data_IF_749133301933
#
_entry.id   IF_749133301933
#
_cell.length_a   1.000
_cell.length_b   1.000
_cell.length_c   1.000
_cell.angle_alpha   90.00
_cell.angle_beta   90.00
_cell.angle_gamma   90.00
#
_symmetry.space_group_name_H-M   'P 1'
#
loop_
_entity.id
_entity.type
_entity.pdbx_description
1 polymer ?
#
# COMPACT_ATOMS: atom_id res chain seq x y z
N UNK A 1 62.51 28.90 -31.72
CA UNK A 1 61.47 28.80 -33.14
C UNK A 1 60.18 28.68 -32.74
N UNK A 2 58.29 28.51 -33.52
CA UNK A 2 58.73 29.71 -33.11
C UNK A 2 56.96 29.83 -33.05
N UNK A 3 56.13 30.80 -32.81
CA UNK A 3 54.42 31.52 -32.64
C UNK A 3 54.20 31.63 -33.71
N UNK A 4 53.03 31.82 -33.80
CA UNK A 4 51.91 32.13 -34.95
C UNK A 4 50.40 31.42 -34.45
N UNK A 5 49.31 31.72 -34.05
CA UNK A 5 48.37 32.99 -34.50
C UNK A 5 47.94 33.23 -35.42
N UNK A 6 46.74 32.93 -35.42
CA UNK A 6 45.80 33.43 -36.92
C UNK A 6 45.44 35.06 -37.66
N UNK A 7 44.49 35.03 -38.92
CA UNK A 7 43.52 35.71 -38.63
C UNK A 7 42.57 34.80 -40.00
N UNK A 8 41.26 34.58 -40.23
CA UNK A 8 40.29 35.74 -39.63
C UNK A 8 39.05 35.94 -40.53
N UNK A 9 37.75 36.56 -40.12
CA UNK A 9 37.04 37.24 -40.80
C UNK A 9 35.99 37.19 -42.39
N UNK A 10 34.47 37.19 -41.62
CA UNK A 10 33.46 37.60 -42.81
C UNK A 10 33.12 36.82 -44.19
N UNK A 11 31.75 37.31 -44.37
CA UNK A 11 30.58 36.82 -44.11
C UNK A 11 29.72 36.90 -45.43
N UNK A 12 28.66 36.37 -45.41
CA UNK A 12 27.63 36.61 -46.60
C UNK A 12 25.74 36.68 -45.63
N UNK A 13 25.31 37.20 -46.91
CA UNK A 13 23.52 37.27 -47.05
C UNK A 13 22.77 36.22 -47.53
N UNK A 14 21.58 35.94 -47.25
CA UNK A 14 20.70 35.80 -48.44
C UNK A 14 19.43 36.46 -47.60
N UNK A 15 18.59 36.90 -48.34
CA UNK A 15 17.00 37.25 -48.01
C UNK A 15 15.97 35.98 -49.22
N UNK A 16 14.89 35.95 -48.33
CA UNK A 16 13.64 36.15 -48.84
C UNK A 16 12.79 35.48 -47.95
N UNK A 17 11.54 36.18 -47.65
CA UNK A 17 10.07 36.94 -48.10
C UNK A 17 9.46 35.92 -48.45
N UNK A 18 8.41 35.43 -47.79
CA UNK A 18 6.84 35.08 -48.47
C UNK A 18 6.08 36.06 -47.32
N UNK A 19 5.15 36.76 -48.03
CA UNK A 19 4.15 37.83 -47.36
C UNK A 19 2.42 37.39 -47.09
N UNK A 20 1.82 37.92 -46.47
CA UNK A 20 0.11 37.84 -46.36
C UNK A 20 -0.22 36.69 -45.85
N UNK A 21 -1.11 37.33 -45.40
CA UNK A 21 -2.28 38.31 -45.35
C UNK A 21 -2.95 38.60 -43.70
N UNK A 22 -3.29 39.34 -43.65
CA UNK A 22 -4.54 39.75 -42.47
C UNK A 22 -6.04 40.35 -42.51
N UNK A 23 -6.80 39.65 -41.58
CA UNK A 23 -7.94 40.44 -41.40
C UNK A 23 -9.01 39.50 -42.81
N UNK A 24 -10.35 38.89 -41.85
CA UNK A 24 -11.40 39.41 -42.48
C UNK A 24 -12.49 38.76 -40.98
N UNK A 25 -13.64 39.72 -40.85
CA UNK A 25 -14.46 39.79 -39.50
C UNK A 25 -15.26 39.16 -40.18
N UNK A 26 -16.46 38.69 -38.92
CA UNK A 26 -17.96 38.25 -39.24
C UNK A 26 -18.45 38.53 -38.21
N UNK A 27 -18.87 39.11 -37.76
CA UNK A 27 -20.34 39.27 -36.38
C UNK A 27 -21.69 38.81 -36.99
N UNK A 28 -21.87 38.53 -36.38
CA UNK A 28 -23.37 38.05 -36.28
C UNK A 28 -24.19 37.58 -34.93
N UNK A 29 -25.16 38.72 -34.54
CA UNK A 29 -26.01 38.10 -33.18
C UNK A 29 -27.55 37.70 -33.77
N UNK A 30 -28.14 37.82 -32.32
CA UNK A 30 -29.64 37.54 -32.68
C UNK A 30 -30.30 35.96 -32.76
N UNK A 31 -30.94 36.16 -31.30
CA UNK A 31 -31.44 35.01 -30.95
C UNK A 31 -32.03 35.11 -29.06
N UNK A 32 -33.28 35.93 -28.94
CA UNK A 32 -33.97 36.21 -28.23
C UNK A 32 -34.99 35.02 -27.41
N UNK A 33 -34.63 34.51 -26.04
CA UNK A 33 -36.08 34.36 -25.25
C UNK A 33 -37.20 33.38 -25.74
N UNK A 34 -37.11 32.23 -25.14
CA UNK A 34 -38.90 31.66 -24.27
C UNK A 34 -38.30 30.47 -23.65
N UNK A 35 -38.43 30.47 -21.82
CA UNK A 35 -39.68 31.01 -21.11
C UNK A 35 -40.75 30.19 -21.70
N UNK A 36 -41.16 29.06 -21.08
CA UNK A 36 -42.60 28.13 -20.96
C UNK A 36 -42.56 27.15 -19.68
N UNK A 37 -43.81 27.39 -19.14
CA UNK A 37 -43.33 27.03 -17.68
C UNK A 37 -45.35 25.99 -17.22
N UNK A 38 -44.68 25.10 -16.28
CA UNK A 38 -45.97 24.28 -16.15
C UNK A 38 -45.92 22.54 -16.55
N UNK A 39 -45.72 21.36 -15.44
CA UNK A 39 -46.97 21.11 -15.11
C UNK A 39 -46.93 20.57 -13.79
N UNK A 40 -47.90 20.72 -12.86
CA UNK A 40 -47.79 20.28 -11.49
C UNK A 40 -48.24 18.61 -11.59
N UNK A 41 -47.47 17.85 -10.36
CA UNK A 41 -48.36 16.25 -10.43
C UNK A 41 -47.76 16.00 -8.65
N UNK A 42 -48.80 16.61 -8.00
CA UNK A 42 -48.91 16.03 -6.63
C UNK A 42 -48.82 14.43 -6.50
N UNK A 43 -48.36 13.96 -5.30
CA UNK A 43 -48.05 12.76 -5.56
C UNK A 43 -47.96 12.03 -4.08
N UNK A 44 -48.28 12.71 -2.59
CA UNK A 44 -47.49 12.80 -1.40
C UNK A 44 -48.11 11.12 -0.99
N UNK A 45 -47.62 10.14 -0.44
CA UNK A 45 -47.87 8.70 -0.11
C UNK A 45 -47.21 8.90 1.33
N UNK A 46 -48.07 8.33 2.10
CA UNK A 46 -48.46 8.64 3.87
C UNK A 46 -47.63 7.35 4.12
N UNK A 47 -46.67 7.61 5.70
CA UNK A 47 -46.04 6.87 6.29
C UNK A 47 -47.45 6.49 7.07
N UNK A 48 -47.45 5.27 7.71
CA UNK A 48 -48.05 5.30 8.81
C UNK A 48 -47.67 4.57 9.82
N UNK A 49 -47.77 6.16 11.05
CA UNK A 49 -47.68 5.99 12.25
C UNK A 49 -48.23 4.86 13.17
N UNK A 50 -47.53 4.28 14.09
CA UNK A 50 -47.63 2.93 14.88
C UNK A 50 -46.77 3.69 15.88
N UNK A 51 -47.38 3.87 17.36
CA UNK A 51 -47.58 4.27 18.56
C UNK A 51 -47.56 3.48 19.79
N UNK A 52 -46.64 2.66 20.21
CA UNK A 52 -47.19 1.83 21.40
C UNK A 52 -46.27 2.05 22.83
N UNK A 53 -46.86 2.29 23.71
CA UNK A 53 -46.95 2.76 25.18
C UNK A 53 -45.16 2.29 25.91
N UNK A 54 -44.72 4.12 26.37
CA UNK A 54 -44.28 3.53 27.75
C UNK A 54 -45.05 3.43 28.97
N UNK A 55 -44.46 2.62 29.31
CA UNK A 55 -44.92 2.07 30.93
C UNK A 55 -43.29 1.94 31.86
N UNK A 56 -43.46 2.17 33.24
CA UNK A 56 -42.59 2.16 34.28
C UNK A 56 -42.47 1.45 34.70
N UNK A 57 -41.64 0.71 34.60
CA UNK A 57 -41.00 0.04 36.26
C UNK A 57 -40.37 -0.23 37.41
N UNK A 58 -41.04 0.24 38.56
CA UNK A 58 -40.02 0.70 40.14
C UNK A 58 -39.79 -0.80 41.18
N UNK A 59 -38.83 -0.85 40.90
CA UNK A 59 -38.80 -1.80 42.55
C UNK A 59 -37.40 -2.17 42.89
N UNK A 60 -36.92 -1.93 44.15
CA UNK A 60 -35.78 -1.71 44.77
C UNK A 60 -35.69 -3.24 45.57
N UNK A 61 -34.27 -3.65 45.24
CA UNK A 61 -33.85 -4.87 46.22
C UNK A 61 -32.41 -4.60 46.37
N UNK A 62 -32.12 -4.20 47.97
CA UNK A 62 -30.69 -3.90 48.72
C UNK A 62 -30.01 -5.51 48.87
N UNK A 63 -28.92 -4.73 48.52
CA UNK A 63 -27.80 -6.29 49.32
C UNK A 63 -26.29 -5.94 49.54
N UNK A 64 -26.09 -6.48 50.91
CA UNK A 64 -25.16 -5.48 51.69
C UNK A 64 -23.64 -5.68 51.83
N UNK A 65 -22.47 -4.82 51.67
CA UNK A 65 -21.07 -4.44 51.26
C UNK A 65 -20.31 -5.71 52.18
N UNK A 66 -19.62 -6.51 52.11
CA UNK A 66 -18.60 -7.47 52.54
C UNK A 66 -17.29 -6.53 52.26
N UNK A 67 -16.41 -6.57 53.35
CA UNK A 67 -15.37 -5.93 53.67
C UNK A 67 -13.62 -7.03 53.23
N UNK A 68 -12.71 -6.10 52.90
CA UNK A 68 -11.55 -5.97 52.61
C UNK A 68 -11.27 -6.20 54.05
N UNK A 69 -10.02 -7.11 54.21
CA UNK A 69 -9.24 -7.61 54.91
C UNK A 69 -7.45 -8.02 53.75
N UNK A 70 -6.26 -6.96 54.60
CA UNK A 70 -5.36 -7.65 53.87
C UNK A 70 -4.47 -8.74 54.72
N UNK A 71 -3.75 -9.23 53.60
CA UNK A 71 -2.84 -10.64 54.61
C UNK A 71 -1.55 -10.17 53.90
N UNK A 72 -0.41 -10.02 54.61
CA UNK A 72 0.72 -9.93 54.38
C UNK A 72 1.74 -10.90 53.92
N UNK A 73 2.95 -10.73 53.28
CA UNK A 73 4.02 -11.38 52.47
C UNK A 73 4.91 -12.70 53.48
N UNK A 74 4.99 -13.44 52.19
CA UNK A 74 6.23 -14.88 52.69
C UNK A 74 6.74 -14.86 51.32
N UNK A 75 8.29 -15.33 51.28
CA UNK A 75 8.86 -14.92 50.12
C UNK A 75 9.83 -16.14 49.58
N UNK A 76 9.28 -16.41 48.45
CA UNK A 76 10.16 -17.77 48.14
C UNK A 76 10.71 -17.30 46.55
N UNK A 77 11.72 -17.45 45.63
CA UNK A 77 12.86 -18.43 44.74
C UNK A 77 12.28 -17.52 43.63
N UNK A 78 13.30 -17.07 42.51
CA UNK A 78 13.54 -16.92 41.40
C UNK A 78 13.09 -18.39 40.13
N UNK A 79 12.49 -17.72 39.17
CA UNK A 79 11.71 -18.86 38.14
C UNK A 79 13.27 -18.79 37.35
N UNK A 80 14.07 -19.77 37.43
CA UNK A 80 14.51 -20.20 36.30
C UNK A 80 14.16 -21.44 36.08
N UNK A 81 13.92 -21.79 33.87
CA UNK A 81 13.73 -22.85 33.36
C UNK A 81 14.55 -24.06 33.51
N UNK A 82 14.13 -25.08 33.83
CA UNK A 82 14.86 -26.28 34.32
C UNK A 82 15.55 -27.43 33.33
N UNK A 83 16.00 -27.18 32.01
CA UNK A 83 16.70 -27.64 31.43
C UNK A 83 18.35 -27.58 31.21
N UNK A 84 18.70 -28.81 30.69
CA UNK A 84 20.25 -29.05 31.12
C UNK A 84 20.95 -29.68 32.82
N UNK A 85 20.00 -30.13 33.31
CA UNK A 85 20.29 -31.85 34.17
C UNK A 85 20.80 -32.92 33.79
N UNK A 86 22.20 -33.56 34.00
CA UNK A 86 22.38 -34.79 33.33
C UNK A 86 21.48 -35.92 34.17
N UNK A 87 21.18 -37.12 33.73
CA UNK A 87 20.48 -38.50 34.78
C UNK A 87 21.58 -39.15 35.25
N UNK A 88 21.25 -39.32 36.20
CA UNK A 88 22.00 -41.03 36.91
C UNK A 88 21.13 -42.02 36.79
N UNK A 89 21.98 -42.94 36.48
CA UNK A 89 20.86 -44.60 35.84
C UNK A 89 20.94 -45.27 37.49
N UNK A 90 19.64 -45.61 37.92
CA UNK A 90 19.27 -46.90 38.83
C UNK A 90 17.79 -47.44 38.46
N UNK A 91 18.03 -48.90 37.75
CA UNK A 91 17.00 -49.69 38.26
C UNK A 91 15.29 -49.28 38.93
N UNK A 92 14.39 -49.98 37.60
CA UNK A 92 13.40 -51.23 38.15
C UNK A 92 11.94 -50.99 38.23
N UNK A 93 11.03 -51.22 37.38
CA UNK A 93 10.09 -51.76 37.84
C UNK A 93 8.31 -51.05 38.68
N UNK A 94 7.47 -50.89 37.75
CA UNK A 94 6.34 -51.02 37.77
C UNK A 94 4.85 -50.35 38.71
N UNK A 95 5.30 -48.55 38.18
CA UNK A 95 3.02 -49.26 37.60
C UNK A 95 3.00 -47.96 37.22
N UNK A 96 2.60 -47.90 35.88
CA UNK A 96 2.18 -46.75 34.85
C UNK A 96 0.82 -46.34 35.01
N UNK A 97 0.22 -46.06 35.47
CA UNK A 97 -0.55 -45.24 35.53
C UNK A 97 -1.08 -44.29 33.67
N UNK A 98 -1.98 -43.74 33.27
CA UNK A 98 -1.80 -43.75 31.71
C UNK A 98 -1.93 -41.83 32.31
N UNK A 99 -0.77 -41.08 31.76
CA UNK A 99 -0.62 -39.62 31.33
C UNK A 99 -1.43 -39.27 30.75
N UNK A 100 -2.15 -38.20 31.25
CA UNK A 100 -3.28 -37.09 30.17
C UNK A 100 -2.64 -37.76 28.72
N UNK A 101 -3.55 -37.71 27.44
CA UNK A 101 -3.27 -37.73 26.59
C UNK A 101 -3.16 -36.32 25.94
N UNK A 102 -2.16 -35.73 25.91
CA UNK A 102 -2.16 -34.68 25.24
C UNK A 102 -1.11 -34.30 24.67
N UNK A 103 -1.48 -34.50 23.17
CA UNK A 103 -0.13 -35.16 22.09
C UNK A 103 -1.29 -35.74 20.46
N UNK A 104 -0.85 -34.87 19.61
CA UNK A 104 -1.26 -35.87 18.56
C UNK A 104 -1.26 -37.10 18.26
N UNK A 105 -2.11 -37.51 17.71
CA UNK A 105 -1.96 -39.46 17.12
C UNK A 105 -0.76 -39.80 16.75
N UNK A 106 0.40 -40.16 16.70
CA UNK A 106 1.59 -40.43 15.79
C UNK A 106 0.87 -41.61 14.86
N UNK A 107 0.26 -41.06 13.85
CA UNK A 107 0.08 -42.18 12.37
C UNK A 107 1.22 -43.17 12.16
N UNK A 108 1.35 -44.65 11.76
CA UNK A 108 2.44 -45.15 11.73
C UNK A 108 3.09 -44.66 10.19
N UNK A 109 3.32 -43.58 10.01
CA UNK A 109 2.95 -43.29 8.09
C UNK A 109 2.70 -43.50 7.13
N UNK A 110 1.39 -44.15 7.30
CA UNK A 110 0.43 -44.54 6.37
C UNK A 110 0.21 -43.67 4.72
N UNK A 111 -0.55 -44.43 3.68
CA UNK A 111 -0.39 -43.69 2.65
C UNK A 111 -1.73 -42.53 2.80
N UNK A 112 -1.29 -41.41 2.09
CA UNK A 112 -2.08 -39.89 2.26
C UNK A 112 -3.52 -40.51 1.96
N UNK A 113 -4.38 -39.73 2.46
CA UNK A 113 -6.17 -39.55 2.23
C UNK A 113 -5.83 -39.47 0.81
N UNK A 114 -6.80 -40.63 -0.22
CA UNK A 114 -7.33 -40.17 -1.29
C UNK A 114 -8.95 -39.95 -2.11
N UNK A 115 -9.73 -39.65 -1.13
CA UNK A 115 -10.76 -39.53 -1.09
C UNK A 115 -11.39 -38.78 -2.01
N UNK A 116 -11.07 -38.05 -2.39
CA UNK A 116 -11.38 -36.75 -3.59
C UNK A 116 -10.50 -37.03 -4.83
N UNK A 117 -9.95 -38.47 -4.91
CA UNK A 117 -8.89 -38.62 -6.19
C UNK A 117 -7.66 -37.60 -5.87
N UNK A 118 -7.35 -37.55 -4.75
CA UNK A 118 -6.22 -36.33 -4.61
C UNK A 118 -4.59 -37.44 -5.16
N UNK A 119 -3.98 -36.56 -5.54
CA UNK A 119 -2.78 -37.04 -6.32
C UNK A 119 -1.32 -36.23 -5.74
N UNK A 120 0.35 -37.24 -5.69
CA UNK A 120 0.94 -35.99 -5.33
C UNK A 120 1.89 -35.74 -6.68
N UNK A 121 2.30 -34.15 -6.97
CA UNK A 121 3.03 -34.00 -8.49
C UNK A 121 3.82 -32.93 -7.17
N UNK A 122 4.89 -33.84 -8.34
CA UNK A 122 6.56 -32.91 -8.18
C UNK A 122 6.91 -31.57 -9.34
N UNK A 123 6.78 -30.71 -9.07
CA UNK A 123 7.14 -29.98 -10.00
C UNK A 123 8.95 -28.98 -10.02
N UNK A 124 9.24 -28.94 -11.12
CA UNK A 124 11.07 -28.74 -10.92
C UNK A 124 10.85 -27.10 -10.94
N UNK A 125 11.08 -26.52 -10.07
CA UNK A 125 11.18 -24.73 -10.25
C UNK A 125 12.79 -24.56 -10.54
N UNK A 126 13.99 -25.33 -10.38
CA UNK A 126 15.47 -25.29 -10.29
C UNK A 126 15.42 -24.33 -11.72
N UNK A 127 14.77 -24.29 -12.91
CA UNK A 127 14.81 -23.18 -14.11
C UNK A 127 14.63 -22.09 -14.39
N UNK A 128 13.81 -21.70 -12.72
CA UNK A 128 13.54 -20.23 -12.29
C UNK A 128 14.22 -19.72 -11.21
N UNK A 129 14.47 -20.42 -10.45
CA UNK A 129 15.32 -20.11 -9.13
C UNK A 129 16.76 -20.00 -9.06
N UNK A 130 17.16 -20.79 -10.38
CA UNK A 130 18.82 -20.97 -10.23
C UNK A 130 19.46 -19.82 -10.67
N UNK A 131 18.40 -18.67 -11.46
CA UNK A 131 18.77 -18.03 -12.19
C UNK A 131 18.82 -16.82 -11.70
N UNK A 132 17.86 -16.44 -10.14
CA UNK A 132 17.79 -15.81 -8.88
C UNK A 132 18.44 -15.80 -7.57
N UNK A 133 19.73 -15.62 -8.27
CA UNK A 133 21.17 -16.13 -7.10
C UNK A 133 21.22 -14.94 -5.89
N UNK A 134 20.66 -13.48 -6.45
CA UNK A 134 20.55 -12.97 -5.32
C UNK A 134 19.18 -12.72 -4.48
N UNK A 135 18.06 -13.58 -4.89
CA UNK A 135 16.93 -13.23 -4.40
C UNK A 135 16.92 -14.66 -2.80
N UNK A 136 16.91 -13.85 -1.68
CA UNK A 136 16.37 -15.39 -0.93
C UNK A 136 14.96 -15.38 -1.27
N UNK A 137 14.92 -16.86 -0.36
CA UNK A 137 14.26 -17.83 -1.17
C UNK A 137 13.13 -18.08 -2.30
N UNK A 138 13.17 -17.30 -3.92
CA UNK A 138 12.78 -17.35 -4.58
C UNK A 138 11.47 -17.46 -5.36
N UNK A 139 11.59 -18.71 -4.59
CA UNK A 139 10.54 -19.98 -4.86
C UNK A 139 8.76 -19.77 -4.04
N UNK A 140 9.14 -18.86 -3.18
CA UNK A 140 7.66 -18.32 -1.97
C UNK A 140 6.88 -17.59 -3.37
N UNK A 141 7.70 -16.74 -4.12
CA UNK A 141 6.86 -16.14 -4.99
C UNK A 141 5.94 -17.46 -6.12
N UNK A 142 6.66 -18.02 -6.32
CA UNK A 142 4.92 -19.33 -6.81
C UNK A 142 4.23 -19.92 -5.55
N UNK A 143 4.55 -20.04 -4.47
CA UNK A 143 3.67 -20.34 -3.49
C UNK A 143 2.47 -19.29 -3.49
N UNK A 144 3.07 -17.62 -3.60
CA UNK A 144 1.89 -16.67 -3.14
C UNK A 144 1.37 -16.47 -4.21
N UNK A 145 1.87 -16.84 -5.48
CA UNK A 145 1.58 -16.48 -6.58
C UNK A 145 0.10 -17.79 -6.82
N UNK A 146 0.55 -19.45 -6.31
CA UNK A 146 -0.74 -20.15 -6.23
C UNK A 146 -1.70 -19.88 -5.15
N UNK A 147 -1.29 -19.55 -3.75
CA UNK A 147 -2.42 -19.30 -3.15
C UNK A 147 -3.27 -18.04 -3.15
N UNK A 148 -2.46 -16.93 -4.60
CA UNK A 148 -3.50 -15.89 -4.90
C UNK A 148 -4.55 -16.32 -5.59
N UNK A 149 -4.18 -17.58 -6.35
CA UNK A 149 -5.00 -17.23 -7.82
C UNK A 149 -5.76 -19.06 -7.16
N UNK A 150 -5.81 -19.74 -6.22
CA UNK A 150 -6.53 -20.90 -5.82
C UNK A 150 -7.13 -20.47 -4.39
N UNK A 151 -6.63 -19.39 -4.35
CA UNK A 151 -7.53 -18.81 -2.49
C UNK A 151 -6.52 -20.12 -1.30
N UNK A 152 -6.63 -19.31 0.06
CA UNK A 152 -5.54 -19.98 1.15
C UNK A 152 -6.61 -20.91 1.69
N UNK A 153 -8.20 -20.88 1.34
CA UNK A 153 -9.13 -22.00 2.42
C UNK A 153 -8.74 -23.46 1.62
N UNK A 154 -8.67 -23.76 0.50
CA UNK A 154 -8.65 -25.01 -0.32
C UNK A 154 -7.29 -25.86 0.43
N UNK A 155 -6.18 -24.83 1.03
CA UNK A 155 -5.22 -25.60 1.36
C UNK A 155 -5.79 -25.92 3.01
N UNK A 156 -6.37 -25.53 3.52
CA UNK A 156 -6.87 -25.59 5.12
C UNK A 156 -8.42 -26.36 5.04
N UNK A 157 -8.87 -26.33 4.14
CA UNK A 157 -10.25 -27.00 4.45
C UNK A 157 -9.99 -28.20 3.57
N UNK A 158 -11.63 -29.66 3.59
CA UNK A 158 -11.31 -30.55 2.52
C UNK A 158 -11.55 -30.48 1.19
N UNK A 159 -11.40 -30.87 0.32
CA UNK A 159 -10.45 -32.48 0.64
C UNK A 159 -9.44 -31.69 0.81
N UNK A 160 -8.47 -32.73 1.82
CA UNK A 160 -7.11 -32.42 2.35
C UNK A 160 -5.83 -32.70 1.36
N UNK A 161 -5.08 -31.47 1.55
CA UNK A 161 -3.98 -31.09 0.27
C UNK A 161 -2.89 -30.02 1.41
N UNK A 162 -1.80 -29.97 1.03
CA UNK A 162 -0.67 -29.62 0.86
C UNK A 162 0.04 -28.94 -0.24
N UNK A 163 0.88 -27.99 -0.19
CA UNK A 163 2.16 -27.58 -0.76
C UNK A 163 3.02 -27.26 -0.14
N UNK A 164 4.43 -27.44 -0.13
CA UNK A 164 5.82 -27.23 0.30
C UNK A 164 6.57 -27.12 -1.07
N UNK A 165 7.38 -25.96 -0.60
CA UNK A 165 8.47 -25.32 -2.30
C UNK A 165 9.96 -25.23 -0.91
N UNK A 166 10.33 -25.59 -1.94
CA UNK A 166 12.32 -25.33 -2.25
C UNK A 166 12.58 -24.29 -2.87
N UNK A 167 13.88 -24.51 -2.86
CA UNK A 167 14.59 -23.62 -4.61
C UNK A 167 14.77 -24.36 -5.74
N UNK A 168 14.77 -25.89 -5.78
CA UNK A 168 14.81 -26.68 -6.70
C UNK A 168 12.99 -27.56 -7.07
N UNK A 169 12.40 -27.61 -5.97
CA UNK A 169 11.29 -28.38 -5.98
C UNK A 169 9.89 -28.02 -5.57
N UNK A 170 8.43 -28.22 -6.84
CA UNK A 170 7.34 -27.69 -5.32
C UNK A 170 6.59 -29.24 -5.92
N UNK A 171 6.41 -29.43 -4.34
CA UNK A 171 6.07 -30.52 -3.87
C UNK A 171 4.42 -29.54 -3.66
N UNK A 172 3.66 -31.05 -4.36
CA UNK A 172 1.91 -30.52 -4.24
C UNK A 172 1.13 -31.83 -3.70
N UNK A 173 0.35 -31.73 -2.74
CA UNK A 173 -0.81 -32.62 -2.56
C UNK A 173 -2.02 -32.11 -3.25
N UNK A 174 -2.69 -32.38 -4.19
CA UNK A 174 -4.70 -31.76 -4.36
C UNK A 174 -5.13 -32.89 -5.42
N UNK A 175 -6.22 -32.60 -5.75
CA UNK A 175 -6.60 -33.04 -7.13
C UNK A 175 -6.63 -32.58 -8.21
N UNK A 176 -7.01 -33.50 -9.38
CA UNK A 176 -6.11 -33.35 -10.49
C UNK A 176 -6.14 -31.66 -11.59
N UNK A 177 -8.12 -31.22 -11.34
CA UNK A 177 -8.28 -30.12 -11.43
C UNK A 177 -7.35 -28.83 -10.58
N UNK A 178 -6.88 -28.55 -9.31
CA UNK A 178 -5.65 -27.78 -8.70
C UNK A 178 -5.00 -28.11 -9.66
N UNK A 179 -3.97 -29.28 -9.80
CA UNK A 179 -2.83 -29.47 -10.83
C UNK A 179 -2.93 -29.00 -12.08
N UNK A 180 -4.02 -28.65 -12.66
CA UNK A 180 -4.05 -27.90 -13.96
C UNK A 180 -3.58 -26.56 -13.65
N UNK A 181 -4.56 -26.03 -12.29
CA UNK A 181 -4.51 -24.91 -12.26
C UNK A 181 -3.04 -24.09 -12.08
N UNK A 182 -2.50 -25.21 -10.52
CA UNK A 182 -1.23 -24.86 -10.56
C UNK A 182 0.23 -25.41 -11.34
N UNK A 183 -0.23 -26.25 -12.63
CA UNK A 183 0.65 -25.91 -13.66
C UNK A 183 0.52 -24.74 -14.43
N UNK A 184 -0.45 -24.48 -14.81
CA UNK A 184 -0.51 -23.09 -15.66
C UNK A 184 -0.04 -21.91 -14.76
N UNK A 185 0.29 -22.27 -13.25
CA UNK A 185 1.04 -21.28 -12.72
C UNK A 185 2.32 -20.81 -12.90
N UNK A 186 3.08 -21.99 -12.35
CA UNK A 186 4.31 -22.76 -12.21
C UNK A 186 5.05 -22.53 -14.03
N UNK A 187 4.50 -22.58 -14.87
CA UNK A 187 4.66 -22.70 -16.53
C UNK A 187 5.43 -21.29 -16.32
N UNK A 188 4.42 -20.16 -16.15
CA UNK A 188 4.71 -18.74 -16.28
C UNK A 188 6.09 -18.58 -15.69
N UNK A 189 6.44 -19.19 -14.69
CA UNK A 189 7.65 -18.80 -13.83
C UNK A 189 9.08 -19.61 -14.35
N UNK A 190 8.52 -21.42 -14.92
CA UNK A 190 9.56 -22.10 -15.43
C UNK A 190 10.25 -21.82 -17.06
N UNK A 191 8.99 -21.57 -17.83
CA UNK A 191 8.71 -21.48 -19.47
C UNK A 191 9.11 -20.19 -19.82
N UNK A 192 8.35 -19.27 -18.45
CA UNK A 192 8.22 -17.74 -18.92
C UNK A 192 9.46 -17.27 -19.24
N UNK A 193 9.62 -15.75 -19.29
CA UNK A 193 10.85 -14.58 -19.22
C UNK A 193 11.62 -14.91 -18.50
N UNK A 194 12.55 -14.87 -18.33
CA UNK A 194 14.02 -14.94 -17.68
C UNK A 194 14.37 -13.63 -17.76
N UNK A 195 14.61 -12.95 -18.60
CA UNK A 195 15.25 -11.36 -18.54
C UNK A 195 14.51 -10.54 -17.56
N UNK A 196 15.25 -9.46 -16.59
CA UNK A 196 14.18 -8.81 -15.85
C UNK A 196 13.45 -8.04 -16.67
N UNK A 197 12.29 -7.13 -16.21
CA UNK A 197 11.38 -6.91 -17.12
C UNK A 197 11.42 -5.18 -16.63
N UNK A 198 10.98 -4.21 -16.88
CA UNK A 198 11.06 -3.05 -16.69
C UNK A 198 9.42 -2.35 -16.60
N UNK A 199 9.29 -2.31 -15.30
CA UNK A 199 7.48 -1.65 -14.95
C UNK A 199 7.74 0.01 -14.65
N UNK A 200 7.29 0.92 -15.55
CA UNK A 200 7.00 2.25 -15.13
C UNK A 200 6.04 2.54 -14.03
N UNK A 201 6.50 3.09 -12.77
CA UNK A 201 5.95 3.39 -12.00
C UNK A 201 5.10 4.69 -11.80
N UNK A 202 4.32 5.64 -11.72
CA UNK A 202 4.22 7.03 -11.53
C UNK A 202 2.73 7.28 -10.69
N UNK A 203 3.11 7.88 -9.71
CA UNK A 203 2.08 8.59 -8.56
C UNK A 203 2.33 9.81 -8.68
N UNK A 204 1.06 10.16 -8.73
CA UNK A 204 0.52 11.85 -9.17
C UNK A 204 -0.63 12.25 -8.19
N UNK A 205 -0.68 13.09 -7.47
CA UNK A 205 -1.55 13.94 -7.08
C UNK A 205 -2.46 15.18 -7.37
N UNK A 206 -3.71 14.90 -7.46
CA UNK A 206 -4.76 16.32 -8.06
C UNK A 206 -5.67 16.77 -7.30
N UNK A 207 -5.33 18.27 -7.32
CA UNK A 207 -6.31 18.94 -6.62
C UNK A 207 -7.59 18.15 -6.69
N UNK A 208 -8.41 18.71 -7.65
CA UNK A 208 -9.74 18.36 -8.29
C UNK A 208 -9.86 17.24 -9.02
N UNK A 209 -10.69 16.34 -8.66
CA UNK A 209 -11.11 14.90 -9.35
C UNK A 209 -11.89 15.38 -10.85
N UNK A 210 -11.94 16.56 -11.44
CA UNK A 210 -12.35 16.89 -12.74
C UNK A 210 -11.88 16.59 -13.87
N UNK A 211 -10.49 16.00 -13.45
CA UNK A 211 -10.15 15.46 -14.46
C UNK A 211 -10.15 14.53 -15.34
N UNK A 212 -11.42 13.13 -14.62
CA UNK A 212 -11.92 12.14 -15.11
C UNK A 212 -12.95 12.28 -16.47
N UNK A 213 -13.89 13.67 -16.18
CA UNK A 213 -14.96 14.13 -17.18
C UNK A 213 -14.20 14.35 -18.66
N UNK A 214 -12.90 14.70 -18.69
CA UNK A 214 -12.52 14.95 -19.67
C UNK A 214 -10.98 13.40 -20.33
N UNK A 215 -10.93 13.12 -19.34
CA UNK A 215 -10.11 11.39 -20.17
C UNK A 215 -11.45 10.73 -20.34
N UNK A 216 -12.54 10.56 -19.74
CA UNK A 216 -13.74 9.68 -19.79
C UNK A 216 -13.43 8.67 -21.10
N UNK A 217 -13.51 9.21 -22.39
CA UNK A 217 -13.39 8.71 -23.85
C UNK A 217 -12.37 7.96 -23.76
N UNK A 218 -11.19 8.02 -23.32
CA UNK A 218 -9.62 7.77 -23.20
C UNK A 218 -9.72 6.70 -22.36
N UNK A 219 -10.30 5.97 -21.63
CA UNK A 219 -10.49 5.60 -20.50
C UNK A 219 -10.87 3.72 -20.55
N UNK A 220 -10.77 2.81 -20.58
CA UNK A 220 -11.88 1.51 -20.37
C UNK A 220 -11.50 1.12 -18.55
N UNK A 221 -12.88 0.84 -18.73
CA UNK A 221 -13.39 1.21 -17.05
C UNK A 221 -12.99 -0.64 -16.63
N UNK A 222 -11.90 -0.63 -15.56
CA UNK A 222 -11.80 -2.26 -15.04
C UNK A 222 -12.73 -2.10 -13.82
N UNK A 223 -13.43 -3.43 -13.77
CA UNK A 223 -14.22 -3.75 -11.97
C UNK A 223 -12.80 -4.05 -11.12
N UNK A 224 -13.36 -3.17 -9.96
CA UNK A 224 -12.38 -3.45 -8.72
C UNK A 224 -13.35 -4.41 -7.73
N UNK A 225 -12.52 -4.23 -6.69
CA UNK A 225 -13.33 -5.28 -5.44
C UNK A 225 -13.22 -4.38 -4.08
N UNK A 226 -11.98 -3.14 -3.95
CA UNK A 226 -11.85 -2.74 -3.18
C UNK A 226 -12.45 -1.21 -3.28
N UNK A 227 -13.49 -0.68 -2.03
CA UNK A 227 -14.45 0.62 -2.11
C UNK A 227 -13.37 1.69 -1.81
N UNK A 228 -14.11 2.61 -2.99
CA UNK A 228 -13.38 4.10 -3.43
C UNK A 228 -12.31 3.55 -4.17
N UNK A 229 -11.76 2.58 -4.88
CA UNK A 229 -10.76 2.66 -5.67
C UNK A 229 -12.08 2.95 -7.29
N UNK A 230 -10.80 3.04 -8.56
CA UNK A 230 -11.67 3.02 -9.67
C UNK A 230 -10.07 2.66 -10.51
N UNK A 231 -10.35 1.93 -11.35
CA UNK A 231 -9.43 1.27 -12.41
C UNK A 231 -9.94 1.83 -13.99
N UNK A 232 -8.67 1.97 -14.64
CA UNK A 232 -9.04 2.20 -16.11
C UNK A 232 -8.24 1.62 -17.03
N UNK A 233 -8.42 0.73 -18.27
CA UNK A 233 -7.04 0.40 -19.09
C UNK A 233 -7.02 1.93 -20.03
N UNK A 234 -5.82 2.61 -20.55
CA UNK A 234 -5.91 2.89 -21.93
C UNK A 234 -4.54 2.57 -22.59
N UNK A 235 -4.48 2.96 -23.92
CA UNK A 235 -3.33 2.80 -24.82
C UNK A 235 -2.25 3.45 -24.17
N UNK A 236 -1.00 3.55 -24.83
CA UNK A 236 -0.20 3.86 -24.30
C UNK A 236 -0.08 5.80 -25.23
N UNK A 237 -0.73 5.77 -26.21
CA UNK A 237 -0.83 7.06 -26.59
C UNK A 237 -2.22 7.42 -25.74
N UNK A 238 -3.34 7.15 -25.41
CA UNK A 238 -4.47 7.55 -25.01
C UNK A 238 -3.55 8.17 -23.13
N UNK A 239 -2.52 6.85 -23.08
CA UNK A 239 -2.10 7.63 -21.48
C UNK A 239 -1.05 8.38 -21.18
N UNK A 240 -0.38 8.70 -22.82
CA UNK A 240 0.23 10.33 -22.69
C UNK A 240 -0.59 10.98 -23.05
N UNK A 241 -1.61 11.21 -23.95
CA UNK A 241 -2.59 12.68 -23.71
C UNK A 241 -3.43 12.48 -22.39
N UNK A 242 -3.63 11.35 -21.39
CA UNK A 242 -4.30 12.04 -20.53
C UNK A 242 -2.56 12.83 -19.56
N UNK A 243 -1.58 12.05 -19.58
CA UNK A 243 -0.78 12.32 -18.70
C UNK A 243 -0.49 14.11 -19.34
N UNK A 244 -0.34 14.62 -21.03
CA UNK A 244 -0.18 15.77 -20.81
C UNK A 244 -1.37 16.86 -20.68
N UNK A 245 -2.53 16.61 -20.36
CA UNK A 245 -3.50 16.87 -19.58
C UNK A 245 -3.46 16.63 -18.38
N UNK A 246 -3.07 16.39 -17.32
CA UNK A 246 -2.82 16.29 -15.86
C UNK A 246 -1.55 17.59 -15.70
N UNK A 247 -0.43 17.28 -16.82
CA UNK A 247 0.68 17.93 -16.42
C UNK A 247 0.64 19.37 -16.96
N UNK A 248 -0.42 19.80 -17.89
CA UNK A 248 -0.61 21.04 -18.05
C UNK A 248 -1.75 22.12 -16.62
N UNK A 249 -2.09 20.93 -15.91
CA UNK A 249 -2.76 21.75 -14.69
C UNK A 249 -2.12 22.46 -13.48
N UNK A 250 -2.46 23.52 -12.82
CA UNK A 250 -1.42 23.73 -11.78
C UNK A 250 -1.95 22.96 -10.29
N UNK A 251 -2.81 21.83 -10.44
CA UNK A 251 -3.24 21.69 -9.15
C UNK A 251 -2.86 20.41 -9.33
N UNK A 252 -1.81 19.52 -10.19
CA UNK A 252 -1.34 18.52 -10.16
C UNK A 252 0.01 18.32 -9.83
N UNK A 253 0.52 17.31 -8.70
CA UNK A 253 2.04 16.94 -8.70
C UNK A 253 2.28 15.65 -8.87
N UNK A 254 3.34 15.20 -9.71
CA UNK A 254 3.59 14.10 -9.88
C UNK A 254 5.04 13.95 -8.54
N UNK A 255 4.33 13.27 -7.82
CA UNK A 255 4.86 12.52 -6.06
C UNK A 255 6.01 11.80 -6.77
N UNK A 256 5.77 11.03 -7.27
CA UNK A 256 7.25 9.66 -8.02
C UNK A 256 6.66 9.09 -8.89
N UNK A 257 8.11 9.20 -9.68
CA UNK A 257 8.18 7.94 -11.17
C UNK A 257 9.41 7.49 -11.17
N UNK A 258 9.53 6.12 -11.19
CA UNK A 258 10.25 5.15 -11.36
C UNK A 258 10.13 3.76 -12.15
N UNK A 259 11.30 3.50 -12.85
CA UNK A 259 11.61 2.28 -13.59
C UNK A 259 11.81 1.19 -12.31
N UNK A 260 11.10 0.33 -12.23
CA UNK A 260 11.65 -0.76 -11.95
C UNK A 260 11.96 -2.32 -11.95
N UNK A 261 13.27 -2.77 -12.18
CA UNK A 261 13.48 -3.77 -13.04
C UNK A 261 13.24 -4.98 -11.78
N UNK A 262 12.30 -5.95 -11.92
CA UNK A 262 11.79 -6.62 -11.55
C UNK A 262 11.40 -8.53 -12.51
N UNK A 263 11.74 -9.29 -11.76
CA UNK A 263 11.66 -10.20 -12.15
C UNK A 263 10.28 -11.34 -12.28
N UNK A 264 10.07 -12.00 -13.17
CA UNK A 264 8.45 -12.60 -13.37
C UNK A 264 8.03 -13.38 -11.61
N UNK A 265 7.13 -12.63 -10.96
CA UNK A 265 6.48 -12.62 -9.56
C UNK A 265 7.13 -12.39 -8.52
N UNK A 266 8.15 -11.80 -8.65
CA UNK A 266 9.03 -11.47 -7.37
C UNK A 266 7.92 -10.10 -7.06
N UNK A 267 9.08 -10.04 -6.04
CA UNK A 267 7.73 -8.57 -5.36
C UNK A 267 9.05 -7.53 -5.10
N UNK A 268 8.94 -6.06 -5.87
CA UNK A 268 10.09 -5.21 -5.50
C UNK A 268 9.03 -4.27 -4.56
N UNK A 269 9.60 -3.11 -3.74
CA UNK A 269 8.76 -2.44 -2.96
C UNK A 269 9.66 -1.39 -2.98
N UNK A 270 8.72 -0.27 -2.70
CA UNK A 270 8.87 1.33 -2.75
C UNK A 270 8.28 1.87 -1.35
N UNK A 271 9.06 2.46 -0.64
CA UNK A 271 8.90 3.36 0.88
C UNK A 271 9.01 4.37 0.57
N UNK A 272 8.47 5.91 0.95
CA UNK A 272 8.48 6.74 1.44
C UNK A 272 8.01 7.17 2.65
N UNK A 273 8.70 7.22 3.72
CA UNK A 273 8.27 7.57 5.32
C UNK A 273 9.17 8.95 5.90
N UNK A 274 8.44 9.41 6.48
CA UNK A 274 8.78 10.84 7.36
C UNK A 274 8.88 10.41 8.68
N UNK A 275 9.47 10.72 9.90
CA UNK A 275 9.09 11.38 11.05
C UNK A 275 8.84 11.96 11.12
N UNK A 276 7.48 12.33 12.51
CA UNK A 276 7.13 13.62 12.65
C UNK A 276 6.93 13.84 14.15
N UNK A 277 7.18 14.27 14.77
CA UNK A 277 7.76 14.65 16.46
C UNK A 277 6.76 15.08 16.96
N UNK A 278 5.71 14.30 18.52
CA UNK A 278 4.61 15.32 19.01
C UNK A 278 5.10 15.20 20.46
N UNK A 279 4.38 16.11 21.56
CA UNK A 279 4.17 16.08 22.59
C UNK A 279 3.57 14.96 23.41
N UNK A 280 3.92 13.33 22.92
CA UNK A 280 3.76 12.43 23.50
C UNK A 280 2.50 12.34 24.79
N UNK A 281 4.42 12.91 25.86
CA UNK A 281 3.44 12.53 27.18
C UNK A 281 4.10 13.79 28.32
N UNK A 282 3.84 13.88 29.42
CA UNK A 282 5.01 14.73 30.06
C UNK A 282 5.13 13.94 31.45
N UNK A 283 6.71 13.77 31.64
CA UNK A 283 7.03 13.03 33.24
C UNK A 283 7.52 14.25 34.32
N UNK A 284 7.64 14.22 35.52
CA UNK A 284 8.53 15.12 36.69
C UNK A 284 9.91 14.95 36.01
N UNK A 285 10.22 15.96 36.32
CA UNK A 285 12.13 16.25 35.72
C UNK A 285 12.68 15.80 37.05
N UNK A 286 14.10 15.10 37.15
CA UNK A 286 14.36 14.93 38.07
C UNK A 286 15.38 16.20 38.66
N UNK A 287 15.21 16.90 37.64
CA UNK A 287 16.13 18.21 37.93
C UNK A 287 15.37 18.86 39.09
N UNK A 288 14.07 18.72 39.62
CA UNK A 288 13.33 19.75 39.94
C UNK A 288 13.04 20.98 39.44
N UNK A 289 13.88 21.65 38.74
CA UNK A 289 13.06 22.71 37.84
C UNK A 289 13.68 22.50 36.40
N UNK A 290 12.70 22.56 35.29
CA UNK A 290 11.11 22.73 35.13
C UNK A 290 10.69 21.56 36.05
N UNK A 291 9.44 22.05 36.73
CA UNK A 291 8.57 20.41 37.57
C UNK A 291 8.44 19.03 36.41
N UNK A 292 8.12 19.77 35.63
CA UNK A 292 7.76 18.50 34.67
C UNK A 292 8.45 18.76 33.29
N UNK A 293 8.82 17.47 32.59
CA UNK A 293 9.86 17.76 31.37
C UNK A 293 8.75 17.23 30.24
N UNK A 294 8.96 17.45 28.51
CA UNK A 294 7.91 16.72 27.91
C UNK A 294 8.63 15.40 27.52
N UNK A 295 8.03 14.28 27.03
CA UNK A 295 8.09 13.56 26.77
C UNK A 295 7.77 13.16 24.74
N UNK A 296 8.82 13.15 24.24
CA UNK A 296 8.46 13.33 22.92
C UNK A 296 8.16 12.04 22.26
N UNK A 297 7.33 11.93 21.57
CA UNK A 297 7.60 10.80 20.39
C UNK A 297 7.53 11.10 19.16
N UNK A 298 7.56 9.99 18.35
CA UNK A 298 8.02 10.18 16.60
C UNK A 298 6.63 9.40 16.25
N UNK A 299 6.22 9.43 15.07
CA UNK A 299 4.82 9.01 14.28
C UNK A 299 5.19 9.06 12.55
N UNK A 300 5.86 7.74 12.29
CA UNK A 300 5.77 7.84 10.95
C UNK A 300 4.56 8.17 9.57
N UNK A 301 5.09 9.31 8.62
CA UNK A 301 3.89 8.93 7.90
C UNK A 301 4.48 8.97 6.62
N UNK A 302 3.74 8.99 5.18
CA UNK A 302 4.15 8.58 4.15
C UNK A 302 3.27 7.14 2.84
N UNK A 303 4.03 6.28 2.90
CA UNK A 303 3.14 5.92 1.71
C UNK A 303 4.82 4.50 1.44
N UNK A 304 3.62 3.20 1.24
CA UNK A 304 4.98 1.65 1.35
C UNK A 304 3.61 0.97 -0.29
N UNK A 305 4.25 0.96 -1.06
CA UNK A 305 4.03 0.26 -2.11
C UNK A 305 4.65 -0.82 -2.83
N UNK A 306 4.12 -2.21 -2.91
CA UNK A 306 4.65 -2.94 -3.27
C UNK A 306 3.91 -3.83 -4.53
N UNK A 307 4.60 -3.99 -5.47
CA UNK A 307 4.32 -4.30 -6.84
C UNK A 307 5.24 -5.47 -6.99
N UNK A 308 4.06 -6.65 -7.63
CA UNK A 308 4.77 -7.87 -8.12
C UNK A 308 3.72 -8.11 -9.41
N UNK A 309 5.00 -8.58 -10.38
CA UNK A 309 4.33 -8.13 -11.77
C UNK A 309 4.69 -9.86 -12.33
N UNK A 310 3.83 -10.73 -12.71
CA UNK A 310 3.34 -11.92 -13.20
C UNK A 310 3.47 -11.77 -14.96
N UNK A 311 3.96 -11.90 -15.83
CA UNK A 311 3.80 -12.37 -17.24
C UNK A 311 2.85 -13.67 -17.65
N UNK A 312 2.64 -13.63 -18.54
CA UNK A 312 2.13 -14.82 -19.19
C UNK A 312 3.33 -14.91 -20.01
N UNK A 313 3.64 -16.35 -20.48
CA UNK A 313 4.52 -17.28 -21.09
C UNK A 313 4.54 -16.91 -22.44
N UNK A 314 3.07 -16.03 -23.10
CA UNK A 314 3.30 -15.55 -24.24
C UNK A 314 3.74 -13.97 -24.28
N UNK A 315 3.92 -13.23 -23.16
CA UNK A 315 4.53 -12.23 -23.01
C UNK A 315 3.24 -11.19 -23.40
N UNK A 316 2.00 -11.46 -23.72
CA UNK A 316 0.60 -11.06 -24.14
C UNK A 316 -0.20 -10.25 -22.87
N UNK A 317 0.08 -10.91 -21.60
CA UNK A 317 -0.72 -10.23 -20.40
C UNK A 317 0.02 -10.31 -19.21
N UNK A 318 -0.32 -9.13 -18.46
CA UNK A 318 0.26 -9.11 -17.18
C UNK A 318 -0.35 -9.31 -16.11
N UNK A 319 -0.13 -10.13 -15.47
CA UNK A 319 -0.84 -10.39 -14.03
C UNK A 319 -0.13 -9.19 -13.16
N UNK A 320 -0.48 -8.56 -12.08
CA UNK A 320 0.24 -7.76 -11.23
C UNK A 320 -0.60 -7.43 -10.15
N UNK A 321 -0.06 -7.85 -8.85
CA UNK A 321 -0.39 -7.75 -7.26
C UNK A 321 0.33 -6.50 -7.29
N UNK A 322 -1.03 -5.42 -6.46
CA UNK A 322 -0.44 -4.04 -6.11
C UNK A 322 -0.90 -3.96 -4.83
N UNK A 323 -0.05 -3.77 -3.47
CA UNK A 323 -0.22 -3.33 -2.49
C UNK A 323 -0.03 -2.17 -2.12
N UNK A 324 -0.98 -1.27 -1.45
CA UNK A 324 -0.45 0.00 -1.07
C UNK A 324 -0.82 0.87 -0.28
N UNK A 325 -0.27 0.41 1.10
CA UNK A 325 -0.84 1.26 2.09
C UNK A 325 -0.05 2.97 2.02
N UNK A 326 -0.90 3.63 2.60
CA UNK A 326 -0.95 5.23 3.00
C UNK A 326 -1.13 5.77 4.26
N UNK A 327 -0.25 6.44 5.05
CA UNK A 327 -0.54 6.51 5.95
C UNK A 327 -0.11 8.19 6.39
N UNK A 328 -0.78 9.28 7.10
CA UNK A 328 -0.72 10.62 7.53
C UNK A 328 -1.45 10.64 7.94
N UNK A 329 -0.53 11.65 8.96
CA UNK A 329 -1.23 12.66 10.27
C UNK A 329 -1.66 13.90 9.80
N UNK A 330 -3.22 13.93 9.78
CA UNK A 330 -4.18 14.66 9.67
C UNK A 330 -4.30 16.25 10.29
N UNK A 331 -3.66 15.93 11.34
CA UNK A 331 -3.20 16.89 12.74
C UNK A 331 -3.22 16.10 13.98
N UNK A 332 -2.40 16.93 14.73
CA UNK A 332 -1.93 16.68 16.05
C UNK A 332 -2.96 17.85 17.15
N UNK A 333 -4.04 16.60 17.83
CA UNK A 333 -4.94 17.66 18.89
C UNK A 333 -4.51 17.47 19.97
N UNK A 334 -4.46 18.77 20.37
CA UNK A 334 -3.27 19.33 21.88
C UNK A 334 -4.56 19.17 22.54
N UNK A 335 -4.07 18.19 23.56
CA UNK A 335 -4.82 17.73 25.37
C UNK A 335 -4.07 19.12 26.27
N UNK A 336 -4.96 19.92 26.79
CA UNK A 336 -4.26 20.12 28.05
C UNK A 336 -4.35 19.75 29.47
N UNK A 337 -3.05 19.62 29.92
CA UNK A 337 -3.10 18.84 31.39
C UNK A 337 -2.76 19.79 32.20
N UNK A 338 -3.58 19.75 33.56
CA UNK A 338 -3.28 20.24 34.98
C UNK A 338 -2.60 19.39 35.35
N UNK A 339 -1.50 19.48 35.95
CA UNK A 339 -0.46 18.63 36.56
C UNK A 339 -0.12 19.36 37.98
N UNK A 340 -0.31 18.08 39.24
CA UNK A 340 -0.23 19.07 40.46
C UNK A 340 1.10 19.60 41.26
N UNK A 341 1.29 20.67 41.53
CA UNK A 341 2.28 20.89 42.03
C UNK A 341 2.76 20.55 43.65
N UNK A 342 3.92 20.62 44.07
CA UNK A 342 3.71 19.96 45.77
C UNK A 342 3.41 21.62 46.57
N UNK A 343 2.99 22.85 46.03
CA UNK A 343 2.84 23.98 47.05
C UNK A 343 1.27 23.79 46.20
N UNK A 344 0.45 22.99 46.14
CA UNK A 344 -1.37 22.42 45.65
C UNK A 344 -1.34 23.75 44.48
N UNK A 345 -0.52 23.99 44.10
CA UNK A 345 -0.68 25.11 42.78
C UNK A 345 -0.63 24.03 41.59
N UNK A 346 -1.14 24.01 40.16
CA UNK A 346 -1.45 23.23 39.41
C UNK A 346 -0.13 23.74 37.79
N UNK A 347 0.09 23.10 37.65
CA UNK A 347 1.32 23.09 35.82
C UNK A 347 0.66 22.96 35.02
N UNK A 348 0.27 23.95 34.28
CA UNK A 348 -0.82 23.57 32.91
C UNK A 348 0.65 23.25 31.94
N UNK A 349 0.09 22.00 31.40
CA UNK A 349 1.07 21.69 29.89
C UNK A 349 -0.02 21.07 28.86
N UNK A 350 0.58 20.95 27.91
CA UNK A 350 0.18 20.25 26.42
C UNK A 350 0.82 18.94 26.02
N UNK A 351 -0.21 18.04 25.79
CA UNK A 351 0.12 17.07 24.89
C UNK A 351 -0.34 16.71 23.89
N UNK A 352 -0.25 16.29 22.96
CA UNK A 352 -0.69 16.10 21.40
C UNK A 352 -1.27 14.72 20.96
N UNK A 353 -2.08 14.42 20.41
CA UNK A 353 -2.76 13.16 20.13
C UNK A 353 -3.02 13.08 18.96
N UNK A 354 -1.79 12.44 18.34
CA UNK A 354 -1.90 12.03 16.37
C UNK A 354 -3.96 11.71 16.23
N UNK A 355 -4.12 12.38 15.32
CA UNK A 355 -5.10 12.02 14.65
C UNK A 355 -4.63 11.45 12.99
N UNK A 356 -4.59 10.29 12.56
CA UNK A 356 -4.13 9.19 11.36
C UNK A 356 -5.30 8.86 10.30
N UNK A 357 -4.88 9.58 9.51
CA UNK A 357 -5.61 8.94 8.29
C UNK A 357 -5.13 7.56 7.42
N UNK A 358 -5.57 6.86 7.20
CA UNK A 358 -4.85 5.59 6.56
C UNK A 358 -5.78 5.35 5.34
N UNK A 359 -4.96 4.95 4.06
CA UNK A 359 -5.66 4.24 2.77
C UNK A 359 -5.20 3.21 2.32
N UNK A 360 -5.55 2.18 2.21
CA UNK A 360 -5.55 0.75 2.29
C UNK A 360 -5.26 0.03 0.62
N UNK A 361 -4.85 -0.41 -0.18
CA UNK A 361 -5.03 -1.20 -1.38
C UNK A 361 -4.23 -2.37 -1.62
N UNK A 362 -5.33 -3.66 -1.78
CA UNK A 362 -4.36 -5.02 -1.94
C UNK A 362 -5.27 -5.51 -2.67
N UNK A 363 -5.15 -5.71 -4.28
CA UNK A 363 -5.82 -6.20 -5.69
C UNK A 363 -5.07 -6.63 -6.46
N UNK A 364 -5.35 -7.63 -6.92
CA UNK A 364 -4.64 -8.24 -8.67
C UNK A 364 -5.34 -7.63 -9.87
N UNK A 365 -4.83 -7.17 -10.75
CA UNK A 365 -4.80 -6.53 -11.99
C UNK A 365 -4.43 -7.21 -12.90
N UNK A 366 -5.02 -7.56 -14.23
CA UNK A 366 -4.65 -8.25 -15.14
C UNK A 366 -5.23 -7.78 -15.99
N UNK A 367 -4.23 -7.81 -17.30
CA UNK A 367 -4.47 -6.56 -18.60
C UNK A 367 -3.47 -6.90 -19.51
N UNK A 368 -3.73 -6.61 -20.60
CA UNK A 368 -3.05 -6.21 -21.89
C UNK A 368 -1.31 -6.05 -21.96
N UNK A 369 -0.04 -6.15 -21.60
CA UNK A 369 1.26 -5.53 -21.59
C UNK A 369 1.36 -4.32 -23.16
N UNK A 370 0.87 -4.49 -23.76
CA UNK A 370 0.87 -2.92 -24.42
C UNK A 370 0.29 -2.16 -23.77
N UNK A 371 -0.89 -2.08 -22.81
CA UNK A 371 -1.68 -1.19 -22.29
C UNK A 371 -0.89 -0.54 -20.99
N UNK A 372 -1.52 0.51 -20.49
CA UNK A 372 -1.38 1.22 -19.38
C UNK A 372 -2.60 1.61 -18.38
N UNK A 373 -2.56 0.51 -16.90
CA UNK A 373 -3.12 0.73 -15.93
C UNK A 373 -3.26 1.76 -15.34
N UNK A 374 -4.34 2.36 -15.31
CA UNK A 374 -4.28 3.72 -14.57
C UNK A 374 -5.50 3.80 -13.28
N UNK A 375 -5.03 3.81 -12.23
CA UNK A 375 -5.38 3.70 -10.88
C UNK A 375 -5.72 4.85 -10.16
N UNK A 376 -6.86 5.37 -9.72
CA UNK A 376 -7.55 6.39 -8.60
C UNK A 376 -7.53 5.29 -7.79
N UNK A 377 -6.84 6.50 -6.54
CA UNK A 377 -6.86 5.77 -5.35
C UNK A 377 -7.89 6.71 -4.48
N UNK A 378 -8.79 7.34 -5.10
CA UNK A 378 -9.44 8.50 -4.76
C UNK A 378 -9.12 9.76 -3.65
N UNK A 379 -9.58 10.64 -2.62
CA UNK A 379 -9.54 11.56 -2.65
C UNK A 379 -8.52 11.02 -1.53
N UNK A 380 -7.36 10.70 -1.24
CA UNK A 380 -6.32 10.45 -0.14
C UNK A 380 -6.00 12.03 0.79
N UNK A 381 -5.36 11.82 1.73
CA UNK A 381 -4.04 12.92 1.91
C UNK A 381 -3.10 12.81 1.31
N UNK A 382 -2.10 14.08 0.92
CA UNK A 382 -1.12 14.92 0.57
C UNK A 382 -0.02 14.70 1.64
N UNK A 383 0.83 13.82 1.35
CA UNK A 383 1.52 14.17 2.74
C UNK A 383 2.48 15.39 1.86
N UNK A 384 2.90 15.53 0.68
CA UNK A 384 3.87 16.64 0.22
C UNK A 384 2.58 18.24 0.32
N UNK A 385 1.59 17.97 0.40
CA UNK A 385 1.18 19.59 0.30
C UNK A 385 0.72 20.13 1.41
N UNK A 386 1.76 21.16 1.76
CA UNK A 386 1.51 21.96 3.40
C UNK A 386 -0.13 22.34 3.32
N UNK A 387 -0.56 21.86 4.56
CA UNK A 387 -1.97 22.80 5.02
C UNK A 387 -1.81 24.14 4.93
N UNK A 388 -2.52 24.77 4.75
CA UNK A 388 -2.20 26.33 4.59
C UNK A 388 -2.46 26.56 5.90
N UNK A 389 -1.53 27.75 6.56
CA UNK A 389 -1.16 28.15 8.05
C UNK A 389 -2.43 29.86 7.98
N UNK A 390 -2.66 29.92 6.85
CA UNK A 390 -3.94 31.19 6.68
C UNK A 390 -5.21 31.05 6.74
N UNK A 391 -5.98 30.90 7.44
CA UNK A 391 -7.85 30.25 7.52
C UNK A 391 -8.01 31.26 6.46
N UNK A 392 -8.03 32.66 6.12
CA UNK A 392 -8.88 33.95 5.44
C UNK A 392 -8.24 33.36 3.72
N UNK A 393 -7.87 32.57 3.75
CA UNK A 393 -7.29 32.55 2.44
C UNK A 393 -7.83 30.89 1.85
N UNK A 394 -8.45 30.33 2.83
CA UNK A 394 -8.81 28.83 2.64
C UNK A 394 -9.98 28.58 1.58
N UNK A 395 -9.88 28.60 -0.02
CA UNK A 395 -11.09 28.54 -0.86
C UNK A 395 -11.09 26.79 -0.70
N UNK A 396 -11.04 26.31 0.52
CA UNK A 396 -11.10 25.01 0.11
C UNK A 396 -13.08 24.60 0.27
N UNK A 397 -13.36 25.76 0.96
CA UNK A 397 -14.95 25.48 1.04
C UNK A 397 -15.67 25.85 -0.13
N UNK A 398 -15.09 26.45 -0.86
CA UNK A 398 -15.85 27.18 -2.20
C UNK A 398 -15.46 26.09 -3.36
N UNK A 399 -14.04 25.87 -3.75
CA UNK A 399 -14.00 24.11 -4.06
C UNK A 399 -14.02 22.88 -3.70
N UNK A 400 -14.35 22.96 -2.73
CA UNK A 400 -14.85 21.70 -2.26
C UNK A 400 -13.22 20.55 -1.93
N UNK A 401 -12.26 20.94 -1.87
CA UNK A 401 -11.29 20.40 -1.66
C UNK A 401 -10.64 21.13 -0.42
N UNK A 402 -10.81 20.05 0.66
CA UNK A 402 -10.01 20.33 1.74
C UNK A 402 -8.52 20.05 1.71
N UNK A 403 -7.94 21.43 2.33
CA UNK A 403 -6.36 21.65 2.42
C UNK A 403 -5.90 20.45 2.35
N UNK A 404 -4.69 20.07 1.85
CA UNK A 404 -3.94 18.85 2.13
C UNK A 404 -4.83 17.40 1.45
N UNK A 405 -5.93 17.42 1.07
CA UNK A 405 -6.64 16.35 0.41
C UNK A 405 -6.29 16.91 -1.21
N UNK A 406 -6.10 15.10 -2.01
CA UNK A 406 -6.01 15.32 -3.14
C UNK A 406 -6.30 13.66 -4.14
N UNK A 407 -7.03 13.83 -5.42
CA UNK A 407 -6.91 12.92 -5.72
C UNK A 407 -6.02 11.79 -5.92
N UNK A 408 -5.62 10.63 -5.84
CA UNK A 408 -4.20 10.13 -5.66
C UNK A 408 -4.05 8.92 -7.30
N UNK A 409 -3.55 9.25 -7.83
CA UNK A 409 -3.64 8.63 -9.77
C UNK A 409 -2.32 7.79 -9.64
N UNK A 410 -2.22 6.65 -10.08
CA UNK A 410 -1.01 5.48 -10.01
C UNK A 410 -1.15 4.82 -11.28
N UNK A 411 -0.18 5.52 -12.87
CA UNK A 411 -0.30 4.68 -13.50
C UNK A 411 1.04 3.81 -13.95
N UNK A 412 0.53 2.41 -13.78
CA UNK A 412 1.37 1.46 -14.21
C UNK A 412 1.53 0.88 -15.93
N UNK A 413 2.99 0.80 -15.88
CA UNK A 413 3.06 0.69 -17.59
C UNK A 413 3.94 -0.60 -17.64
N UNK A 414 3.91 -1.24 -18.71
CA UNK A 414 4.92 -2.62 -18.78
C UNK A 414 5.60 -1.58 -20.12
N UNK A 415 7.13 -1.96 -19.55
CA UNK A 415 7.71 -1.05 -20.50
C UNK A 415 9.03 -2.37 -21.47
N UNK A 416 8.46 -3.23 -21.04
CA UNK A 416 9.42 -4.44 -22.14
C UNK A 416 10.32 -5.08 -21.18
N UNK A 417 11.39 -6.02 -22.07
CA UNK A 417 12.28 -6.12 -21.04
C UNK A 417 13.99 -5.09 -20.86
N UNK A 418 14.23 -4.99 -19.74
CA UNK A 418 15.27 -4.10 -19.09
C UNK A 418 16.62 -4.44 -20.42
N UNK A 419 17.19 -5.37 -21.11
CA UNK A 419 17.28 -5.49 -22.28
C UNK A 419 17.14 -4.45 -23.32
N UNK A 420 16.19 -4.43 -23.93
CA UNK A 420 15.40 -3.26 -24.94
C UNK A 420 15.00 -2.07 -24.67
N UNK A 421 15.30 -2.12 -23.35
CA UNK A 421 15.04 -0.64 -22.79
C UNK A 421 16.22 0.02 -22.26
N UNK A 422 17.57 -0.51 -22.09
CA UNK A 422 18.92 0.18 -22.18
C UNK A 422 19.64 0.61 -23.67
N UNK A 423 18.46 0.79 -24.87
CA UNK A 423 18.85 1.53 -25.67
C UNK A 423 18.25 2.69 -26.03
N UNK A 424 17.74 2.72 -24.79
CA UNK A 424 17.21 4.40 -25.12
C UNK A 424 16.54 5.30 -24.08
N UNK A 425 17.27 5.22 -22.83
CA UNK A 425 16.95 6.17 -21.70
C UNK A 425 18.56 6.33 -21.40
N UNK A 426 19.04 7.23 -21.21
CA UNK A 426 19.98 8.35 -20.88
C UNK A 426 20.35 7.36 -19.09
N UNK A 427 21.37 6.83 -18.25
CA UNK A 427 21.55 6.71 -16.87
C UNK A 427 21.86 7.70 -16.10
N UNK A 428 20.22 7.77 -15.72
CA UNK A 428 20.75 8.66 -14.54
C UNK A 428 20.82 7.91 -13.23
N UNK A 429 22.01 8.36 -12.49
CA UNK A 429 22.83 7.65 -12.00
C UNK A 429 22.07 7.56 -10.26
N UNK A 430 22.04 6.52 -10.22
CA UNK A 430 20.76 6.14 -8.40
C UNK A 430 21.99 6.98 -7.62
N UNK A 431 21.57 7.86 -6.89
CA UNK A 431 21.93 8.59 -6.11
C UNK A 431 21.60 8.13 -4.51
N UNK A 432 22.50 6.74 -4.60
CA UNK A 432 22.10 6.41 -3.11
C UNK A 432 22.42 7.49 -2.01
N UNK A 433 21.39 7.25 -1.28
CA UNK A 433 21.00 8.18 -0.30
C UNK A 433 21.32 7.16 1.24
N UNK A 434 22.62 7.79 1.13
CA UNK A 434 23.38 7.02 2.31
C UNK A 434 23.61 8.05 3.71
N UNK A 435 22.50 7.80 4.56
CA UNK A 435 22.24 8.72 5.52
C UNK A 435 23.33 8.25 6.57
N UNK A 436 24.22 9.26 6.55
CA UNK A 436 25.48 9.15 7.50
C UNK A 436 25.32 9.70 9.14
N UNK A 437 24.93 8.59 9.73
CA UNK A 437 24.73 8.90 11.31
C UNK A 437 26.02 9.43 11.65
N UNK A 438 25.82 10.41 12.13
CA UNK A 438 27.11 11.31 12.82
C UNK A 438 27.48 10.50 14.42
N UNK A 439 28.38 9.76 13.98
CA UNK A 439 28.84 8.92 15.09
C UNK A 439 29.55 10.00 16.38
N UNK A 440 28.84 9.85 17.20
CA UNK A 440 29.76 11.07 18.52
C UNK A 440 30.46 9.82 18.99
N UNK A 441 31.68 9.72 18.75
CA UNK A 441 32.77 8.61 19.42
C UNK A 441 32.82 9.35 21.22
N UNK A 442 33.00 8.99 22.06
CA UNK A 442 33.47 9.61 23.56
C UNK A 442 34.84 8.99 23.36
N UNK A 443 35.59 10.27 23.95
CA UNK A 443 36.57 9.94 25.55
C UNK A 443 36.36 10.18 26.59
#
# INVERSE_FOLDING_TARGET
MAQATLPGTLPFYLRSRIVRGLASACLFAVGSAALSDHVHAQGGFALPSNSVARGPSTSEAQAAPQGFTPRAAGPTAANTPPSLQTPPQTTANRNALPAGASGGQLSQGGQLPREAGQEHRVYDLSPYTGYLTKHDRPHQAVVDWIVRETGTDVWHTEPFGFMSADRDQLNVYHTNEMHQVIGGIVERFVAGDKEPQVMNLRLMTVGNPNWRSNAHMLMQHVNVQSPGLQAWLLTKENAALVMNMLRSRTDVREVQAVDLITNNGQTEKLASTRGRNYVLNVKPSPANWPPYEPETGEIQEGFQIEVSPLLSVDGRTLDCVINANIDQVDKFVPVELDLPLPNNQVHRTKIEVPQLVSWRLHERFRWPSDMVLLLSCGVVASPERPQSSVPLFNFSSITGTTAGRSDALMFVEFRGRASDNLTTTPLVPQIGSRVSAPNRGRY
#
